data_IF_975782344037
#
_entry.id   IF_975782344037
#
_cell.length_a   1.000
_cell.length_b   1.000
_cell.length_c   1.000
_cell.angle_alpha   90.00
_cell.angle_beta   90.00
_cell.angle_gamma   90.00
#
_symmetry.space_group_name_H-M   'P 1'
#
loop_
_entity.id
_entity.type
_entity.pdbx_description
1 polymer ?
#
# COMPACT_ATOMS: atom_id res chain seq x y z
N UNK A 1 26.96 12.28 3.85
CA UNK A 1 27.04 11.76 5.58
C UNK A 1 26.01 12.17 6.66
N UNK A 2 25.39 11.41 6.97
CA UNK A 2 24.22 12.12 8.03
C UNK A 2 25.34 11.68 9.47
N UNK A 3 25.19 13.30 10.51
CA UNK A 3 25.76 13.48 11.86
C UNK A 3 24.54 13.53 12.66
N UNK A 4 25.04 13.20 14.18
CA UNK A 4 23.78 13.44 14.74
C UNK A 4 23.30 14.52 15.17
N UNK A 5 22.21 14.71 15.48
CA UNK A 5 21.34 15.99 15.30
C UNK A 5 21.21 16.78 16.97
N UNK A 6 21.43 17.50 17.50
CA UNK A 6 21.35 17.91 18.95
C UNK A 6 20.28 19.27 18.58
N UNK A 7 18.92 19.82 18.77
CA UNK A 7 18.72 21.02 18.58
C UNK A 7 17.89 21.45 20.32
N UNK A 8 18.52 22.88 19.79
CA UNK A 8 18.13 23.07 21.36
C UNK A 8 16.75 24.01 21.18
N UNK A 9 15.81 23.65 21.77
CA UNK A 9 14.61 24.81 21.50
C UNK A 9 13.76 25.19 22.65
N UNK A 10 13.30 26.71 22.49
CA UNK A 10 12.77 26.98 23.81
C UNK A 10 11.32 27.71 23.26
N UNK A 11 10.29 26.37 23.81
CA UNK A 11 8.69 26.44 23.90
C UNK A 11 8.91 28.25 24.45
N UNK A 12 8.00 28.72 23.50
CA UNK A 12 7.94 30.45 23.80
C UNK A 12 6.59 30.64 24.66
N UNK A 13 5.83 29.58 24.97
CA UNK A 13 4.57 30.03 26.27
C UNK A 13 5.02 29.40 27.38
N UNK A 14 5.74 29.11 27.62
CA UNK A 14 6.03 28.23 29.36
C UNK A 14 7.93 28.71 29.38
N UNK A 15 8.43 28.97 28.56
CA UNK A 15 9.63 29.24 28.75
C UNK A 15 10.39 28.06 28.80
N UNK A 16 10.15 26.94 28.88
CA UNK A 16 10.90 25.80 28.71
C UNK A 16 11.75 25.40 27.59
N UNK A 17 12.86 24.83 28.16
CA UNK A 17 13.98 24.90 27.24
C UNK A 17 14.01 23.38 26.87
N UNK A 18 13.90 22.80 25.99
CA UNK A 18 14.35 21.20 25.32
C UNK A 18 15.31 21.07 24.54
N UNK A 19 16.06 19.84 25.07
CA UNK A 19 17.07 19.50 24.24
C UNK A 19 16.30 18.09 23.32
N UNK A 20 16.35 18.12 22.24
CA UNK A 20 16.26 17.05 21.33
C UNK A 20 17.73 16.48 20.57
N UNK A 21 17.88 15.15 21.37
CA UNK A 21 18.93 14.50 20.63
C UNK A 21 18.86 13.49 19.95
N UNK A 22 18.70 13.40 18.75
CA UNK A 22 18.80 12.29 17.04
C UNK A 22 19.85 11.34 17.27
N UNK A 23 19.78 10.68 18.08
CA UNK A 23 21.04 9.40 17.05
C UNK A 23 21.08 8.88 15.80
N UNK A 24 21.55 9.62 14.48
CA UNK A 24 20.95 9.22 13.57
C UNK A 24 22.53 8.60 12.59
N UNK A 25 23.60 8.67 13.11
CA UNK A 25 24.77 8.48 12.71
C UNK A 25 25.71 7.47 13.94
N UNK A 26 26.97 6.87 12.89
CA UNK A 26 28.02 6.15 13.65
C UNK A 26 29.03 7.44 14.13
N UNK A 27 29.16 8.37 13.43
CA UNK A 27 30.05 9.47 13.00
C UNK A 27 29.69 10.67 14.47
N UNK A 28 30.62 11.20 15.05
CA UNK A 28 29.89 11.62 16.38
C UNK A 28 31.10 13.69 16.24
N UNK A 29 30.34 14.58 16.20
CA UNK A 29 30.96 15.64 16.32
C UNK A 29 31.52 15.93 17.78
N UNK A 30 32.46 15.93 18.24
CA UNK A 30 33.02 16.49 19.82
C UNK A 30 32.94 17.93 20.15
N UNK A 31 32.86 18.04 19.19
CA UNK A 31 33.09 19.74 19.70
C UNK A 31 31.62 20.19 19.91
N UNK A 32 31.04 19.76 19.04
CA UNK A 32 28.90 20.19 19.52
C UNK A 32 28.33 19.52 20.54
N UNK A 33 29.11 18.62 21.08
CA UNK A 33 29.10 17.71 22.07
C UNK A 33 29.08 18.31 22.99
N UNK A 34 30.37 18.94 23.37
CA UNK A 34 31.19 20.17 24.77
C UNK A 34 29.82 21.54 24.29
N UNK A 35 29.74 22.26 23.19
CA UNK A 35 28.67 22.77 23.12
C UNK A 35 27.03 22.61 24.32
N UNK A 36 26.16 21.51 23.64
CA UNK A 36 25.69 20.90 24.23
C UNK A 36 25.52 20.79 25.69
N UNK A 37 26.87 19.95 25.88
CA UNK A 37 27.19 20.02 27.88
C UNK A 37 27.03 21.28 28.23
N UNK A 38 27.67 22.62 27.68
CA UNK A 38 27.25 23.74 28.35
C UNK A 38 25.99 24.60 28.73
N UNK A 39 25.28 23.78 28.30
CA UNK A 39 23.84 24.64 28.07
C UNK A 39 23.03 23.62 28.88
N UNK A 40 23.71 22.03 28.98
CA UNK A 40 22.60 21.33 29.85
C UNK A 40 21.89 22.11 31.31
N UNK A 41 22.78 22.85 31.99
CA UNK A 41 22.52 23.59 33.13
C UNK A 41 20.92 24.16 33.01
N UNK A 42 20.67 24.78 32.39
CA UNK A 42 19.52 25.28 32.05
C UNK A 42 17.96 24.64 31.22
N UNK A 43 18.39 23.60 31.02
CA UNK A 43 17.39 22.76 30.12
C UNK A 43 16.57 21.79 31.18
N UNK A 44 15.10 22.02 30.92
CA UNK A 44 14.06 21.30 31.68
C UNK A 44 13.74 20.16 31.17
N UNK A 45 13.72 19.75 30.22
CA UNK A 45 13.38 18.29 29.28
C UNK A 45 14.29 17.92 28.34
N UNK A 46 14.80 16.90 28.28
CA UNK A 46 16.02 15.81 27.49
C UNK A 46 14.61 14.91 26.55
N UNK A 47 15.05 15.57 25.72
CA UNK A 47 14.61 13.77 24.63
C UNK A 47 15.35 13.44 23.50
N UNK A 48 15.79 11.73 23.74
CA UNK A 48 16.67 10.99 23.28
C UNK A 48 15.54 10.33 22.36
N UNK A 49 16.19 10.03 20.78
CA UNK A 49 15.78 9.58 19.68
C UNK A 49 16.67 8.87 19.21
N UNK A 50 16.43 7.26 19.49
CA UNK A 50 16.81 6.13 18.68
C UNK A 50 16.35 5.43 17.60
N UNK A 51 16.56 6.13 15.88
CA UNK A 51 16.00 6.08 15.14
C UNK A 51 16.69 4.37 14.43
N UNK A 52 17.79 3.75 14.97
CA UNK A 52 18.66 2.94 13.88
C UNK A 52 18.75 2.18 15.19
N UNK A 53 19.80 0.60 14.86
CA UNK A 53 20.54 0.07 15.85
C UNK A 53 21.69 0.74 17.02
N UNK A 54 21.09 0.74 17.79
CA UNK A 54 21.80 1.25 18.84
C UNK A 54 23.33 1.09 19.05
N UNK A 55 24.57 1.78 18.83
CA UNK A 55 25.74 1.27 18.69
C UNK A 55 26.42 1.79 19.76
N UNK A 56 27.57 1.54 20.41
CA UNK A 56 28.71 1.50 21.10
C UNK A 56 29.03 2.89 21.25
N UNK A 57 28.79 3.67 19.96
CA UNK A 57 29.46 5.15 19.92
C UNK A 57 28.29 6.03 20.67
N UNK A 58 27.41 6.14 20.00
CA UNK A 58 25.72 6.42 20.00
C UNK A 58 25.65 6.37 22.10
N UNK A 59 26.10 4.86 22.83
CA UNK A 59 25.67 4.81 24.23
C UNK A 59 26.84 5.74 24.83
N UNK A 60 27.84 5.79 24.26
CA UNK A 60 28.72 6.58 24.97
C UNK A 60 28.94 8.09 25.20
N UNK A 61 27.87 8.57 24.26
CA UNK A 61 27.23 9.79 23.53
C UNK A 61 26.33 10.29 24.60
N UNK A 62 25.29 8.65 24.73
CA UNK A 62 24.11 9.36 25.65
C UNK A 62 24.76 9.02 27.02
N UNK A 63 25.58 7.95 27.45
CA UNK A 63 26.06 8.46 28.93
C UNK A 63 26.85 9.48 29.06
N UNK A 64 27.78 9.99 28.40
CA UNK A 64 28.45 11.34 28.58
C UNK A 64 27.31 12.00 28.64
N UNK A 65 25.93 12.69 28.42
CA UNK A 65 25.62 13.61 28.27
C UNK A 65 24.47 13.50 29.41
N UNK A 66 23.91 12.05 30.04
CA UNK A 66 23.32 11.86 31.15
C UNK A 66 23.71 12.10 32.49
N UNK A 67 25.29 11.83 32.36
CA UNK A 67 26.04 12.46 33.80
C UNK A 67 25.93 13.68 33.69
N UNK A 68 26.02 14.43 32.86
CA UNK A 68 25.40 15.78 33.25
C UNK A 68 24.43 16.62 33.14
N UNK A 69 23.78 15.64 33.15
CA UNK A 69 21.82 15.87 33.91
C UNK A 69 21.68 15.94 35.06
N UNK A 70 20.97 17.45 35.31
CA UNK A 70 20.74 17.78 36.86
C UNK A 70 19.46 16.96 37.18
N UNK A 71 18.90 16.46 37.98
CA UNK A 71 18.37 15.78 38.79
C UNK A 71 16.74 16.50 38.68
N UNK A 72 17.07 17.54 38.20
CA UNK A 72 15.27 18.19 38.46
C UNK A 72 14.85 17.87 36.64
N UNK A 73 15.62 17.47 35.80
CA UNK A 73 15.03 17.21 34.13
C UNK A 73 14.95 16.47 33.88
N UNK A 74 13.33 16.37 33.26
CA UNK A 74 12.49 15.49 32.97
C UNK A 74 13.19 14.96 31.43
N UNK A 75 13.38 13.84 31.98
CA UNK A 75 14.04 12.73 30.47
C UNK A 75 13.11 11.77 29.88
N UNK A 76 13.08 11.87 28.43
CA UNK A 76 11.85 10.99 27.50
C UNK A 76 13.11 10.30 26.62
N UNK A 77 12.71 8.89 26.71
CA UNK A 77 13.55 8.30 25.36
C UNK A 77 12.82 7.70 24.96
N UNK A 78 12.92 7.73 23.30
CA UNK A 78 11.93 7.02 22.38
C UNK A 78 12.92 6.36 21.62
N UNK A 79 12.62 5.07 21.66
CA UNK A 79 13.18 3.85 21.03
C UNK A 79 12.21 3.34 19.43
N UNK A 80 12.83 2.95 18.37
CA UNK A 80 12.15 2.68 17.47
C UNK A 80 12.47 0.93 18.02
N UNK A 81 11.27 0.67 18.53
CA UNK A 81 10.93 -1.33 18.91
C UNK A 81 10.90 -2.50 17.80
N UNK A 82 11.15 -1.76 16.59
CA UNK A 82 11.23 -3.42 15.65
C UNK A 82 12.42 -3.39 15.05
N UNK A 83 13.24 -2.38 15.54
CA UNK A 83 14.93 -2.71 15.57
C UNK A 83 15.77 -2.57 16.74
N UNK A 84 15.30 -2.57 17.64
CA UNK A 84 16.47 -2.67 18.90
C UNK A 84 15.67 -3.95 19.90
N UNK A 85 17.11 -4.87 20.14
CA UNK A 85 17.06 -5.32 21.41
C UNK A 85 16.90 -5.32 22.70
N UNK A 86 16.07 -5.52 23.36
CA UNK A 86 15.79 -4.89 25.08
C UNK A 86 17.06 -5.36 25.77
N UNK A 87 17.95 -6.10 25.67
CA UNK A 87 19.69 -5.33 26.36
C UNK A 87 20.15 -4.38 26.05
N UNK A 88 20.06 -3.78 24.67
CA UNK A 88 20.11 -2.49 24.58
C UNK A 88 19.20 -1.42 25.09
N UNK A 89 17.45 -1.46 25.12
CA UNK A 89 17.19 -0.56 25.89
C UNK A 89 17.35 -0.94 27.41
N UNK A 90 17.71 -1.74 28.25
CA UNK A 90 18.15 -2.21 29.07
C UNK A 90 19.23 -1.65 29.84
N UNK A 91 20.22 -1.65 29.02
CA UNK A 91 21.58 -0.72 28.94
C UNK A 91 21.06 0.77 29.16
N UNK A 92 20.07 1.39 28.43
CA UNK A 92 19.95 2.66 28.45
C UNK A 92 19.20 3.27 29.78
N UNK A 93 18.24 2.73 29.77
CA UNK A 93 17.70 2.85 30.62
C UNK A 93 18.19 2.80 32.30
N UNK A 94 19.21 1.25 32.03
CA UNK A 94 19.52 1.24 33.91
C UNK A 94 20.44 2.08 34.74
N UNK A 95 20.59 3.26 33.99
CA UNK A 95 21.01 4.11 35.06
C UNK A 95 19.72 5.06 34.98
N UNK A 96 19.13 5.51 34.61
CA UNK A 96 18.05 6.18 34.63
C UNK A 96 16.89 5.62 35.63
N UNK A 97 17.09 4.35 36.00
CA UNK A 97 15.88 3.92 36.58
C UNK A 97 16.18 4.16 38.24
N UNK A 98 17.83 4.28 38.57
CA UNK A 98 18.62 4.52 39.73
C UNK A 98 18.87 5.93 40.14
N UNK A 99 18.08 6.45 39.13
CA UNK A 99 18.40 8.21 39.47
C UNK A 99 16.97 9.26 39.51
N UNK A 100 16.16 8.56 38.72
CA UNK A 100 14.75 9.06 38.41
C UNK A 100 13.61 8.28 38.55
N UNK A 101 12.33 8.91 38.76
CA UNK A 101 11.09 8.09 38.50
C UNK A 101 10.50 8.02 37.27
N UNK A 102 10.04 6.91 37.06
CA UNK A 102 9.92 6.46 35.79
C UNK A 102 8.31 6.91 35.79
N UNK A 103 7.83 8.19 34.69
CA UNK A 103 6.45 8.70 34.53
C UNK A 103 5.63 7.84 34.00
N UNK A 104 5.79 7.55 32.76
CA UNK A 104 5.07 6.59 31.33
C UNK A 104 5.96 6.04 31.16
N UNK A 105 5.36 4.53 30.35
CA UNK A 105 5.70 3.91 29.60
C UNK A 105 4.82 3.16 28.53
N UNK A 106 5.29 3.59 26.82
CA UNK A 106 3.53 3.41 26.47
C UNK A 106 4.22 2.97 24.87
N UNK A 107 3.61 2.07 23.88
CA UNK A 107 4.16 1.84 23.10
C UNK A 107 3.02 2.85 21.71
N UNK A 108 3.80 3.09 20.91
CA UNK A 108 2.63 3.91 19.62
C UNK A 108 3.53 3.64 18.52
N UNK A 109 3.08 3.36 17.41
CA UNK A 109 3.42 3.72 16.11
C UNK A 109 4.73 2.35 15.23
N UNK A 110 4.94 1.58 16.45
CA UNK A 110 6.29 1.05 16.84
C UNK A 110 7.21 1.53 17.44
N UNK A 111 7.25 2.42 18.21
CA UNK A 111 8.19 3.22 18.91
C UNK A 111 7.34 3.09 20.71
N UNK A 112 8.86 2.41 21.22
CA UNK A 112 8.18 2.81 22.73
C UNK A 112 8.90 3.80 23.15
N UNK A 113 7.99 4.19 23.80
CA UNK A 113 8.02 5.72 24.59
C UNK A 113 8.84 5.56 26.38
N UNK A 114 9.67 6.16 26.93
CA UNK A 114 9.77 5.73 28.32
C UNK A 114 9.77 7.13 28.86
N UNK A 115 9.64 7.40 29.24
CA UNK A 115 9.48 9.37 30.55
C UNK A 115 10.07 8.91 32.29
N UNK A 116 10.76 9.87 32.34
CA UNK A 116 10.93 9.71 33.75
C UNK A 116 11.20 11.54 33.87
N UNK A 117 10.26 11.25 35.34
CA UNK A 117 10.31 12.65 35.64
C UNK A 117 11.66 13.14 36.48
N UNK A 118 11.49 14.95 36.17
CA UNK A 118 12.96 15.66 37.14
C UNK A 118 12.27 15.08 39.21
N UNK A 119 12.94 15.09 39.80
CA UNK A 119 13.24 14.70 41.19
C UNK A 119 12.48 15.76 41.88
N UNK A 120 12.32 17.06 41.35
CA UNK A 120 11.53 18.30 41.75
C UNK A 120 9.94 18.10 41.38
N UNK A 121 9.82 16.97 40.61
CA UNK A 121 8.29 17.23 40.89
C UNK A 121 7.73 15.47 41.25
N UNK A 122 8.83 14.60 41.04
CA UNK A 122 8.13 13.51 41.51
C UNK A 122 9.36 12.53 42.33
N UNK A 123 9.62 12.37 43.49
CA UNK A 123 10.65 12.25 44.22
C UNK A 123 11.20 10.61 43.70
N UNK A 124 12.17 10.71 43.69
CA UNK A 124 13.19 9.17 43.33
C UNK A 124 11.87 8.20 43.73
N UNK A 125 11.20 6.70 43.43
CA UNK A 125 11.12 5.80 43.88
C UNK A 125 11.42 4.60 43.14
N UNK A 126 12.33 3.84 44.01
CA UNK A 126 13.09 2.80 43.51
C UNK A 126 12.02 1.16 43.45
N UNK A 127 11.41 1.13 44.34
CA UNK A 127 9.84 0.71 44.62
C UNK A 127 9.08 0.36 43.17
N UNK A 128 8.31 1.59 42.84
CA UNK A 128 7.81 1.85 41.65
C UNK A 128 8.54 1.79 39.85
N UNK A 129 9.78 1.65 40.25
CA UNK A 129 10.71 2.11 39.28
C UNK A 129 10.94 0.60 38.98
N UNK A 130 11.05 -0.34 39.60
CA UNK A 130 10.92 -1.85 39.73
C UNK A 130 10.54 -2.41 39.05
N UNK A 131 8.74 -1.98 40.02
CA UNK A 131 7.84 -2.40 39.52
C UNK A 131 7.62 -2.12 37.81
N UNK A 132 7.72 -1.22 37.40
CA UNK A 132 7.44 -0.61 35.54
C UNK A 132 8.63 -1.29 35.25
N UNK A 133 9.47 -1.35 35.29
CA UNK A 133 10.87 -2.26 34.53
C UNK A 133 10.43 -3.54 34.45
N UNK A 134 10.20 -4.00 35.13
CA UNK A 134 9.38 -5.69 35.45
C UNK A 134 8.37 -5.44 34.21
N UNK A 135 7.38 -5.05 34.20
CA UNK A 135 6.17 -4.87 33.54
C UNK A 135 6.68 -4.69 32.07
N UNK A 136 7.80 -3.34 31.69
CA UNK A 136 8.50 -2.78 30.69
C UNK A 136 9.04 -4.24 30.00
N UNK A 137 9.72 -5.06 30.38
CA UNK A 137 10.43 -6.10 29.70
C UNK A 137 9.25 -7.05 29.60
N UNK A 138 8.28 -7.46 30.55
CA UNK A 138 7.32 -8.14 30.11
C UNK A 138 6.74 -7.90 28.67
N UNK A 139 6.02 -6.91 28.53
CA UNK A 139 5.52 -6.17 27.61
C UNK A 139 6.28 -5.99 26.64
N UNK A 140 7.64 -5.83 26.63
CA UNK A 140 8.43 -5.94 25.44
C UNK A 140 8.71 -7.31 24.73
N UNK A 141 8.51 -8.04 25.59
CA UNK A 141 8.54 -9.56 25.04
C UNK A 141 7.09 -9.85 23.86
N UNK A 142 6.42 -9.41 24.42
CA UNK A 142 4.95 -9.93 24.17
C UNK A 142 4.49 -8.76 22.88
N UNK A 143 4.96 -7.55 23.16
CA UNK A 143 5.11 -6.21 21.76
C UNK A 143 6.02 -7.36 20.77
N UNK A 144 7.34 -8.13 20.88
CA UNK A 144 8.05 -8.32 19.79
C UNK A 144 7.50 -9.88 19.30
N UNK A 145 6.75 -10.68 20.34
CA UNK A 145 5.99 -12.15 19.54
C UNK A 145 4.12 -11.39 19.35
N UNK A 146 3.94 -9.89 19.65
CA UNK A 146 3.00 -9.99 18.34
C UNK A 146 3.39 -9.43 17.19
N UNK A 147 2.66 -10.04 15.90
CA UNK A 147 3.90 -11.28 15.16
C UNK A 147 4.27 -10.46 14.17
N UNK A 148 5.60 -10.46 13.35
CA UNK A 148 6.56 -10.61 12.28
C UNK A 148 5.53 -11.45 11.89
N UNK A 149 4.47 -12.44 11.82
CA UNK A 149 3.77 -12.94 10.78
C UNK A 149 2.99 -12.21 10.25
N UNK A 150 2.22 -11.39 11.03
CA UNK A 150 1.75 -10.22 9.86
C UNK A 150 2.48 -9.84 8.73
N UNK A 151 3.61 -9.17 9.00
CA UNK A 151 4.40 -8.58 7.96
C UNK A 151 4.70 -9.68 6.79
N UNK A 152 5.59 -11.19 7.05
CA UNK A 152 5.07 -12.07 6.24
C UNK A 152 4.11 -12.22 5.19
N UNK A 153 3.16 -12.54 5.75
CA UNK A 153 1.51 -13.15 5.52
C UNK A 153 1.31 -11.49 4.54
N UNK A 154 1.37 -10.56 5.19
CA UNK A 154 0.85 -9.36 4.60
C UNK A 154 1.59 -9.45 2.86
N UNK A 155 2.85 -9.81 2.50
CA UNK A 155 3.97 -10.23 1.67
C UNK A 155 3.48 -10.91 0.81
N UNK A 156 2.64 -11.95 1.30
CA UNK A 156 2.51 -12.94 0.46
C UNK A 156 0.98 -12.84 -0.21
N UNK A 157 -0.10 -12.27 0.75
CA UNK A 157 -1.44 -11.71 0.17
C UNK A 157 -1.37 -10.38 -0.75
N UNK A 158 -0.40 -9.41 -0.26
CA UNK A 158 -0.21 -8.40 -1.42
C UNK A 158 0.52 -9.55 -2.47
N UNK A 159 1.69 -10.41 -2.70
CA UNK A 159 1.88 -10.84 -3.89
C UNK A 159 0.69 -11.58 -4.40
N UNK A 160 -0.35 -12.29 -3.78
CA UNK A 160 -1.58 -12.83 -4.62
C UNK A 160 -2.81 -11.93 -4.81
N UNK A 161 -2.86 -10.93 -4.26
CA UNK A 161 -3.41 -9.98 -5.22
C UNK A 161 -3.07 -9.36 -6.49
N UNK A 162 -1.84 -9.11 -6.40
CA UNK A 162 -0.62 -8.68 -7.22
C UNK A 162 -1.21 -9.44 -8.45
N UNK A 163 -0.37 -11.01 -8.29
CA UNK A 163 -0.74 -12.05 -9.41
C UNK A 163 -2.43 -12.53 -10.16
N UNK A 164 -3.32 -11.81 -9.19
CA UNK A 164 -4.63 -11.86 -9.34
C UNK A 164 -5.18 -10.94 -9.92
N UNK A 165 -4.75 -9.19 -9.97
CA UNK A 165 -4.65 -8.76 -11.14
C UNK A 165 -4.04 -8.57 -12.03
N UNK A 166 -2.84 -9.13 -12.15
CA UNK A 166 -2.07 -9.16 -13.32
C UNK A 166 -2.84 -10.30 -14.49
N UNK A 167 -3.86 -11.66 -13.85
CA UNK A 167 -3.97 -12.28 -14.66
C UNK A 167 -5.08 -11.95 -14.98
N UNK A 168 -6.17 -11.12 -13.97
CA UNK A 168 -7.81 -10.50 -14.70
C UNK A 168 -7.06 -9.18 -15.27
N UNK A 169 -5.98 -8.72 -15.63
CA UNK A 169 -5.65 -7.68 -16.94
C UNK A 169 -5.63 -8.43 -18.15
N UNK A 170 -4.39 -9.59 -18.11
CA UNK A 170 -4.47 -10.24 -19.25
C UNK A 170 -5.77 -10.87 -19.97
N UNK A 171 -6.63 -11.34 -19.19
CA UNK A 171 -8.21 -12.06 -19.27
C UNK A 171 -8.80 -10.95 -20.13
N UNK A 172 -8.80 -9.82 -19.59
CA UNK A 172 -9.11 -7.99 -20.16
C UNK A 172 -8.72 -8.10 -21.66
N UNK A 173 -7.10 -8.38 -21.42
CA UNK A 173 -6.44 -7.68 -23.04
C UNK A 173 -6.59 -8.59 -23.95
N UNK A 174 -7.16 -10.02 -23.81
CA UNK A 174 -6.98 -10.72 -24.70
C UNK A 174 -8.69 -11.35 -24.81
N UNK A 175 -9.81 -10.45 -24.13
CA UNK A 175 -11.36 -9.87 -24.61
C UNK A 175 -11.10 -8.98 -25.21
N UNK A 176 -10.81 -7.77 -24.85
CA UNK A 176 -10.83 -6.83 -25.95
C UNK A 176 -10.21 -6.68 -27.51
N UNK A 177 -9.27 -7.57 -27.58
CA UNK A 177 -8.51 -7.81 -28.67
C UNK A 177 -9.56 -8.96 -29.52
N UNK A 178 -10.22 -10.08 -28.93
CA UNK A 178 -11.40 -10.63 -29.05
C UNK A 178 -12.70 -9.58 -30.08
N UNK A 179 -13.01 -8.60 -29.25
CA UNK A 179 -14.12 -7.41 -29.56
C UNK A 179 -13.87 -6.76 -30.71
N UNK A 180 -12.30 -6.50 -30.81
CA UNK A 180 -11.81 -5.01 -31.94
C UNK A 180 -12.23 -6.09 -32.82
N UNK A 181 -11.52 -7.67 -33.03
CA UNK A 181 -11.54 -8.21 -33.98
C UNK A 181 -13.48 -8.58 -34.73
N UNK A 182 -14.01 -9.16 -33.55
CA UNK A 182 -15.40 -9.14 -34.08
C UNK A 182 -15.91 -7.95 -34.57
N UNK A 183 -16.01 -6.94 -34.29
CA UNK A 183 -16.20 -5.47 -34.49
C UNK A 183 -15.79 -5.40 -35.94
N UNK A 184 -14.45 -5.77 -36.41
CA UNK A 184 -13.96 -5.37 -37.73
C UNK A 184 -14.46 -6.51 -38.85
N UNK A 185 -14.70 -7.81 -38.34
CA UNK A 185 -15.72 -8.71 -39.17
C UNK A 185 -16.60 -7.97 -39.24
N UNK A 186 -17.62 -7.57 -38.21
CA UNK A 186 -18.91 -6.90 -38.53
C UNK A 186 -18.81 -6.47 -38.73
N UNK A 187 -18.51 -5.04 -38.92
CA UNK A 187 -18.20 -4.16 -39.82
C UNK A 187 -17.85 -4.47 -41.52
N UNK A 188 -17.21 -5.30 -41.63
CA UNK A 188 -16.74 -5.96 -43.08
C UNK A 188 -18.51 -6.82 -43.93
N UNK A 189 -18.72 -7.20 -42.79
CA UNK A 189 -20.11 -8.36 -43.25
C UNK A 189 -20.89 -7.12 -43.49
N UNK A 190 -21.44 -6.06 -42.51
CA UNK A 190 -22.11 -4.74 -42.98
C UNK A 190 -22.03 -4.25 -44.59
N UNK A 191 -20.74 -4.00 -44.93
CA UNK A 191 -20.32 -3.25 -46.42
C UNK A 191 -20.63 -4.12 -47.14
N UNK A 192 -20.30 -5.70 -47.04
CA UNK A 192 -20.61 -6.72 -47.79
C UNK A 192 -22.48 -7.59 -48.23
N UNK A 193 -22.76 -7.19 -47.31
CA UNK A 193 -24.56 -7.05 -47.41
C UNK A 193 -24.93 -5.73 -47.55
N UNK A 194 -24.61 -4.88 -47.74
CA UNK A 194 -24.92 -3.35 -47.79
C UNK A 194 -24.73 -3.55 -49.66
N UNK A 195 -23.50 -4.18 -50.26
CA UNK A 195 -23.00 -4.01 -51.45
C UNK A 195 -23.95 -4.98 -52.19
N UNK A 196 -24.65 -6.19 -51.46
CA UNK A 196 -25.11 -6.68 -52.12
C UNK A 196 -26.85 -6.49 -52.04
N UNK A 197 -26.83 -5.97 -51.08
CA UNK A 197 -28.32 -5.21 -50.91
C UNK A 197 -28.84 -4.25 -52.18
N UNK A 198 -27.71 -3.43 -52.26
CA UNK A 198 -27.87 -2.75 -53.22
C UNK A 198 -27.54 -3.15 -54.65
N UNK A 199 -26.92 -4.54 -55.25
CA UNK A 199 -26.95 -4.92 -56.43
C UNK A 199 -28.15 -5.78 -56.49
N UNK A 200 -29.12 -6.17 -55.62
CA UNK A 200 -30.60 -7.07 -55.77
C UNK A 200 -31.46 -5.63 -56.12
N UNK A 201 -31.44 -5.06 -55.19
CA UNK A 201 -32.54 -3.51 -55.36
C UNK A 201 -32.10 -3.32 -56.89
N UNK A 202 -31.38 -3.07 -57.37
CA UNK A 202 -30.45 -2.10 -58.53
C UNK A 202 -31.38 -3.39 -59.94
N UNK A 203 -31.47 -4.52 -59.91
CA UNK A 203 -31.98 -5.38 -60.44
C UNK A 203 -33.06 -6.24 -60.19
N UNK A 204 -34.10 -6.06 -59.04
CA UNK A 204 -34.88 -6.33 -58.60
C UNK A 204 -35.82 -6.60 -59.46
N UNK A 205 -36.17 -5.97 -60.62
CA UNK A 205 -37.17 -5.92 -61.67
C UNK A 205 -36.96 -7.00 -62.28
N UNK A 206 -35.90 -7.31 -62.77
CA UNK A 206 -35.31 -8.02 -64.04
C UNK A 206 -35.30 -9.72 -63.16
N UNK A 207 -34.99 -9.69 -61.56
CA UNK A 207 -35.20 -10.67 -60.93
C UNK A 207 -36.87 -11.64 -60.63
N UNK A 208 -37.56 -10.08 -60.53
CA UNK A 208 -38.73 -11.00 -60.38
C UNK A 208 -39.61 -11.19 -61.75
N UNK A 209 -38.87 -10.84 -62.91
CA UNK A 209 -39.21 -11.14 -63.84
C UNK A 209 -38.85 -12.51 -64.39
N UNK A 210 -37.47 -13.23 -63.81
CA UNK A 210 -37.31 -13.78 -63.94
C UNK A 210 -37.88 -15.28 -63.31
N UNK A 211 -38.26 -15.09 -61.82
CA UNK A 211 -38.87 -15.87 -61.24
C UNK A 211 -40.24 -15.97 -61.79
N UNK A 212 -40.96 -14.55 -62.23
CA UNK A 212 -42.36 -15.07 -62.99
C UNK A 212 -42.00 -15.94 -64.44
N UNK A 213 -40.99 -15.90 -65.21
CA UNK A 213 -40.70 -16.58 -65.79
C UNK A 213 -40.32 -17.74 -66.10
N UNK A 214 -39.76 -18.22 -65.06
CA UNK A 214 -39.47 -19.74 -64.18
C UNK A 214 -40.63 -20.18 -63.73
N UNK A 215 -41.55 -19.73 -62.71
CA UNK A 215 -43.12 -19.92 -62.56
C UNK A 215 -43.66 -20.52 -63.74
N UNK A 216 -43.87 -19.38 -64.68
CA UNK A 216 -44.59 -19.88 -65.91
C UNK A 216 -44.04 -21.31 -66.50
N UNK A 217 -42.82 -21.09 -67.20
CA UNK A 217 -42.21 -21.87 -67.37
C UNK A 217 -42.29 -23.49 -66.75
N UNK A 218 -42.40 -23.52 -65.40
CA UNK A 218 -42.93 -24.82 -64.60
C UNK A 218 -44.40 -25.35 -65.19
N UNK A 219 -45.11 -24.17 -64.98
CA UNK A 219 -46.58 -24.75 -65.18
C UNK A 219 -46.79 -24.96 -67.03
N UNK A 220 -46.10 -24.56 -67.84
CA UNK A 220 -45.51 -24.92 -69.46
C UNK A 220 -45.10 -25.87 -69.85
N UNK A 221 -45.27 -26.66 -69.34
CA UNK A 221 -44.43 -28.25 -69.64
C UNK A 221 -44.88 -29.36 -70.65
N UNK A 222 -44.08 -29.97 -71.50
CA UNK A 222 -44.81 -30.68 -72.54
C UNK A 222 -45.87 -31.24 -72.22
N UNK A 223 -46.02 -31.67 -71.09
CA UNK A 223 -47.59 -32.79 -70.74
C UNK A 223 -48.54 -31.83 -70.45
N UNK A 224 -48.44 -30.65 -69.47
CA UNK A 224 -49.28 -29.71 -69.66
C UNK A 224 -49.87 -28.40 -70.51
N UNK A 225 -49.05 -28.75 -71.80
CA UNK A 225 -49.60 -28.00 -73.04
C UNK A 225 -49.96 -29.10 -73.82
N UNK A 226 -49.75 -30.65 -73.90
CA UNK A 226 -50.29 -31.55 -74.25
C UNK A 226 -51.47 -31.63 -74.30
N UNK A 227 -51.75 -31.77 -72.38
CA UNK A 227 -53.17 -31.86 -71.65
C UNK A 227 -54.52 -30.58 -72.69
N UNK A 228 -53.54 -29.48 -72.65
CA UNK A 228 -54.34 -28.40 -73.04
C UNK A 228 -54.94 -27.81 -74.84
N UNK A 229 -53.58 -28.94 -75.42
CA UNK A 229 -54.06 -28.90 -76.76
C UNK A 229 -55.16 -29.99 -77.27
N UNK A 230 -55.04 -31.41 -76.13
CA UNK A 230 -55.85 -32.29 -76.26
C UNK A 230 -57.20 -31.78 -75.49
N UNK A 231 -57.72 -31.07 -75.12
CA UNK A 231 -58.98 -30.59 -74.67
C UNK A 231 -59.06 -29.64 -75.21
N UNK A 232 -58.81 -28.29 -76.26
CA UNK A 232 -58.77 -27.55 -77.04
C UNK A 232 -59.35 -28.29 -78.41
N UNK A 233 -58.44 -29.29 -78.88
CA UNK A 233 -58.96 -30.42 -80.39
C UNK A 233 -60.41 -31.07 -79.68
N UNK A 234 -60.62 -31.47 -78.39
CA UNK A 234 -62.01 -32.29 -77.95
C UNK A 234 -62.63 -31.30 -78.54
N UNK A 235 -62.92 -29.82 -77.73
CA UNK A 235 -64.16 -28.68 -78.06
C UNK A 235 -64.09 -28.41 -79.23
N UNK A 236 -63.37 -28.60 -80.19
CA UNK A 236 -63.17 -27.96 -81.26
C UNK A 236 -64.04 -29.68 -82.57
N UNK A 237 -64.03 -30.35 -81.93
CA UNK A 237 -64.87 -31.55 -82.38
C UNK A 237 -65.75 -32.12 -82.41
N UNK A 238 -66.19 -31.49 -80.80
CA UNK A 238 -68.15 -31.08 -80.16
C UNK A 238 -68.66 -30.15 -80.99
N UNK A 239 -67.94 -29.12 -81.78
CA UNK A 239 -68.91 -28.43 -82.47
C UNK A 239 -68.86 -28.98 -84.11
#
# INVERSE_FOLDING_TARGET
>A
MVNNEFIISKHLSKGEKVLDVWFKSSENDVELLKRVVNHMPHLQKVNFYFDETINHVQMMIYQEIVNHLKSHVTVKLIFQSLHVQFEHVEAIIGKLINDYTINIYYYSKGELHIEFFGNDIVPFDNKHNRYLYEQLKSEFREARERPVMNDMRLKQELLTVKNDYDDLYQTYLATHKRMQYAFRELHKFKRSAWKYKKKYLDNEIFINNMERIAYYKKKVNKRNIYKLVKLMLKRVRVR
#
